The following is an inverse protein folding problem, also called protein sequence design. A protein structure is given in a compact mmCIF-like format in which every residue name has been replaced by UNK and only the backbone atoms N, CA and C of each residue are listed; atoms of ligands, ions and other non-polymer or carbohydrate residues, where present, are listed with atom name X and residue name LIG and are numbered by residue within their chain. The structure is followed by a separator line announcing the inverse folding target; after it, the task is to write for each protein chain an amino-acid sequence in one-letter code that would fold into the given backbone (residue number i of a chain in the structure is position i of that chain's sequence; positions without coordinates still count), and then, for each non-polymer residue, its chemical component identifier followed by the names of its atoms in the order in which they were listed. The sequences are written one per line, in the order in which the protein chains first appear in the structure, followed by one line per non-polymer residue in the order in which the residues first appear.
data_IF_302762670656
#
_entry.id   IF_302762670656
#
_cell.length_a   1.000
_cell.length_b   1.000
_cell.length_c   1.000
_cell.angle_alpha   90.00
_cell.angle_beta   90.00
_cell.angle_gamma   90.00
#
_symmetry.space_group_name_H-M   'P 1'
#
loop_
_entity.id
_entity.type
_entity.pdbx_description
1 polymer ?
#
# COMPACT_ATOMS: atom_id res chain seq x y z
N UNK A 1 37.03 23.33 36.68
CA UNK A 1 37.54 22.28 35.84
C UNK A 1 36.89 21.39 35.66
N UNK A 2 35.92 20.81 36.38
CA UNK A 2 34.87 20.25 35.69
C UNK A 2 33.65 20.09 34.79
N UNK A 3 33.38 21.67 34.21
CA UNK A 3 32.48 22.16 33.42
C UNK A 3 33.00 21.54 31.75
N UNK A 4 34.36 22.01 31.80
CA UNK A 4 34.66 21.39 30.58
C UNK A 4 34.61 19.54 30.18
N UNK A 5 34.77 18.84 31.06
CA UNK A 5 34.81 17.35 31.11
C UNK A 5 33.21 17.12 30.27
N UNK A 6 32.87 17.98 31.01
CA UNK A 6 30.75 17.27 29.72
C UNK A 6 30.84 17.74 28.97
N UNK A 7 31.45 18.78 28.45
CA UNK A 7 32.19 19.37 26.59
C UNK A 7 32.78 17.96 25.69
N UNK A 8 33.32 17.35 26.34
CA UNK A 8 34.12 16.20 25.87
C UNK A 8 33.90 15.49 25.97
N UNK A 9 33.03 14.85 26.32
CA UNK A 9 32.42 13.39 26.71
C UNK A 9 31.83 12.75 25.59
N UNK A 10 31.08 13.76 25.11
CA UNK A 10 29.86 13.25 24.09
C UNK A 10 30.62 13.02 22.17
N UNK A 11 31.93 13.46 22.37
CA UNK A 11 32.50 13.71 20.69
C UNK A 11 33.50 12.02 20.52
N UNK A 12 33.37 11.77 21.23
CA UNK A 12 34.51 10.11 21.61
C UNK A 12 33.88 9.17 21.86
N UNK A 13 32.76 9.03 22.03
CA UNK A 13 32.16 7.37 22.03
C UNK A 13 32.11 6.43 21.06
N UNK A 14 32.51 5.57 21.48
CA UNK A 14 32.86 4.70 20.56
C UNK A 14 31.15 4.03 20.33
N UNK A 15 30.89 2.67 19.67
CA UNK A 15 30.14 2.42 18.90
C UNK A 15 29.40 1.76 20.63
N UNK A 16 30.07 0.61 21.07
CA UNK A 16 29.59 -0.06 21.82
C UNK A 16 29.45 1.00 22.89
N UNK A 17 29.98 1.86 23.69
CA UNK A 17 29.43 2.98 24.43
C UNK A 17 28.38 3.38 24.37
N UNK A 18 28.12 3.84 22.93
CA UNK A 18 26.58 4.69 22.78
C UNK A 18 25.56 3.17 22.60
N UNK A 19 25.65 2.06 22.35
CA UNK A 19 25.39 1.03 22.50
C UNK A 19 24.78 0.91 23.86
N UNK A 20 25.77 1.03 24.68
CA UNK A 20 25.71 0.87 26.06
C UNK A 20 24.44 2.09 26.96
N UNK A 21 24.74 3.03 26.90
CA UNK A 21 23.75 4.16 26.87
C UNK A 21 22.35 3.93 26.57
N UNK A 22 22.13 3.13 24.99
CA UNK A 22 20.73 3.38 25.01
C UNK A 22 20.59 2.26 25.52
N UNK A 23 20.96 1.13 25.77
CA UNK A 23 20.43 -0.11 26.37
C UNK A 23 19.61 0.43 27.56
N UNK A 24 20.54 1.31 28.49
CA UNK A 24 20.33 1.73 29.89
C UNK A 24 19.26 2.76 29.61
N UNK A 25 19.09 3.85 28.26
CA UNK A 25 17.87 4.09 28.51
C UNK A 25 16.87 3.29 28.08
N UNK A 26 16.60 2.84 27.44
CA UNK A 26 15.31 2.00 27.15
C UNK A 26 15.01 0.79 27.97
N UNK A 27 15.97 0.64 29.11
CA UNK A 27 15.70 -0.60 30.20
C UNK A 27 15.33 0.55 31.44
N UNK A 28 15.07 1.62 31.51
CA UNK A 28 15.21 2.69 32.45
C UNK A 28 15.58 3.07 33.10
N UNK A 29 16.94 2.56 33.19
CA UNK A 29 17.98 2.45 34.22
C UNK A 29 19.02 4.12 34.16
N UNK A 30 18.36 4.69 33.26
CA UNK A 30 19.23 5.99 33.09
C UNK A 30 17.96 7.00 32.23
N UNK A 31 17.38 7.85 33.50
CA UNK A 31 16.19 8.48 32.67
C UNK A 31 16.30 9.78 31.58
N UNK A 32 17.70 10.08 31.67
CA UNK A 32 18.01 10.87 30.51
C UNK A 32 19.29 10.19 30.09
N UNK A 33 19.74 10.71 28.28
CA UNK A 33 20.96 10.82 28.01
C UNK A 33 21.86 11.71 28.42
N UNK A 34 23.44 11.27 28.61
CA UNK A 34 24.11 12.77 28.60
C UNK A 34 23.81 13.66 27.69
N UNK A 35 24.37 14.63 28.39
CA UNK A 35 24.12 16.12 27.83
C UNK A 35 25.22 16.20 26.50
N UNK A 36 24.64 16.59 25.05
CA UNK A 36 25.51 17.01 23.74
C UNK A 36 25.20 15.29 23.33
N UNK A 37 24.38 14.10 23.30
CA UNK A 37 24.58 12.97 22.94
C UNK A 37 24.02 12.52 21.99
N UNK A 38 22.96 13.53 21.24
CA UNK A 38 22.87 13.85 20.12
C UNK A 38 23.15 14.89 19.06
N UNK A 39 23.61 16.08 19.96
CA UNK A 39 24.31 17.09 19.39
C UNK A 39 25.56 17.04 19.59
N UNK A 40 26.22 16.39 18.63
CA UNK A 40 28.07 16.03 18.33
C UNK A 40 27.72 15.77 16.84
N UNK A 41 28.77 15.77 16.39
CA UNK A 41 29.46 14.73 14.85
C UNK A 41 28.89 13.72 14.41
N UNK A 42 29.12 12.53 15.12
CA UNK A 42 28.61 11.50 15.22
C UNK A 42 26.78 11.47 15.54
N UNK A 43 25.86 12.43 15.41
CA UNK A 43 24.92 12.05 16.04
C UNK A 43 23.86 11.18 15.66
N UNK A 44 24.05 11.61 14.09
CA UNK A 44 23.68 10.74 13.06
C UNK A 44 23.95 9.36 13.32
N UNK A 45 25.13 8.98 13.35
CA UNK A 45 25.43 7.37 13.79
C UNK A 45 25.04 7.11 14.78
N UNK A 46 25.05 7.98 15.93
CA UNK A 46 24.05 7.62 17.12
C UNK A 46 22.85 7.16 16.74
N UNK A 47 22.24 7.65 16.15
CA UNK A 47 21.01 7.98 15.83
C UNK A 47 20.44 6.27 15.24
N UNK A 48 21.35 6.04 14.23
CA UNK A 48 21.34 4.58 13.55
C UNK A 48 21.77 3.44 14.38
N UNK A 49 22.11 3.18 15.20
CA UNK A 49 22.41 2.38 16.30
C UNK A 49 21.57 2.45 17.40
N UNK A 50 21.22 3.22 17.65
CA UNK A 50 19.83 3.41 18.95
C UNK A 50 18.61 2.87 18.21
N UNK A 51 18.31 3.33 16.78
CA UNK A 51 17.07 2.49 15.94
C UNK A 51 17.78 0.79 15.85
N UNK A 52 18.53 0.59 15.37
CA UNK A 52 19.13 -0.59 15.49
C UNK A 52 18.89 -1.35 16.84
N UNK A 53 19.19 -1.06 17.65
CA UNK A 53 19.20 -1.62 19.30
C UNK A 53 17.38 -1.51 19.07
N UNK A 54 17.08 -0.49 19.02
CA UNK A 54 15.62 -0.30 19.67
C UNK A 54 14.91 -1.44 18.42
N UNK A 55 15.23 -2.20 17.15
CA UNK A 55 14.23 -2.69 16.73
C UNK A 55 14.42 -4.08 16.48
N UNK A 56 16.43 -4.17 16.72
CA UNK A 56 16.69 -5.69 16.80
C UNK A 56 16.69 -6.24 17.87
N UNK A 57 17.24 -5.54 19.17
CA UNK A 57 17.56 -6.16 20.59
C UNK A 57 16.74 -5.90 21.09
N UNK A 58 15.97 -4.66 21.86
CA UNK A 58 14.67 -4.49 22.58
C UNK A 58 13.50 -4.58 22.34
N UNK A 59 12.90 -4.54 20.73
CA UNK A 59 11.67 -4.89 20.72
C UNK A 59 11.79 -6.60 19.79
N UNK A 60 12.48 -6.85 19.45
CA UNK A 60 13.37 -8.17 19.11
C UNK A 60 11.90 -8.50 17.48
N UNK A 61 12.24 -7.49 16.43
CA UNK A 61 11.49 -7.36 15.29
C UNK A 61 12.21 -7.95 14.20
N UNK A 62 11.60 -8.79 13.79
CA UNK A 62 12.09 -9.18 12.50
C UNK A 62 11.92 -8.01 11.16
N UNK A 63 12.51 -7.75 10.30
CA UNK A 63 12.35 -6.53 9.43
C UNK A 63 11.16 -6.27 8.74
N UNK A 64 10.54 -7.52 8.27
CA UNK A 64 9.43 -7.69 7.40
C UNK A 64 7.76 -7.17 8.79
N UNK A 65 7.97 -6.77 9.96
CA UNK A 65 7.02 -6.58 11.06
C UNK A 65 7.38 -5.47 11.41
N UNK A 66 8.65 -4.51 11.01
CA UNK A 66 8.50 -3.23 11.46
C UNK A 66 7.55 -2.59 10.78
N UNK A 67 7.01 -2.17 9.59
CA UNK A 67 6.36 -1.83 8.94
C UNK A 67 4.50 -1.55 9.54
N UNK A 68 4.48 -2.79 10.66
CA UNK A 68 3.36 -3.60 10.82
C UNK A 68 3.12 -2.59 12.81
N UNK A 69 4.31 -2.35 13.18
CA UNK A 69 4.38 -2.41 14.65
C UNK A 69 5.12 -1.06 14.46
N UNK A 70 5.91 -0.62 13.78
CA UNK A 70 6.57 0.47 14.68
C UNK A 70 5.85 1.79 13.88
N UNK A 71 6.23 2.70 14.77
CA UNK A 71 5.39 4.30 14.81
C UNK A 71 5.96 4.98 15.32
N UNK A 72 5.67 6.64 15.21
CA UNK A 72 5.95 7.73 16.01
C UNK A 72 5.90 7.54 17.28
N UNK A 73 4.66 6.91 17.40
CA UNK A 73 4.48 6.91 19.44
C UNK A 73 5.56 5.92 20.14
N UNK A 74 5.97 4.61 19.20
CA UNK A 74 7.35 4.07 19.39
C UNK A 74 8.67 4.56 19.98
N UNK A 75 8.50 5.26 19.30
CA UNK A 75 9.91 6.40 19.31
C UNK A 75 9.87 6.96 20.95
N UNK A 76 8.59 7.86 20.97
CA UNK A 76 8.17 8.39 22.17
C UNK A 76 8.38 7.65 23.48
N UNK A 77 7.67 6.08 23.56
CA UNK A 77 7.36 5.46 24.07
C UNK A 77 9.08 5.10 24.63
N UNK A 78 9.95 4.98 23.81
CA UNK A 78 11.52 4.21 24.12
C UNK A 78 12.29 5.72 24.71
N UNK A 79 11.61 6.63 24.22
CA UNK A 79 12.44 8.04 24.61
C UNK A 79 13.50 8.56 23.61
N UNK A 80 13.23 8.15 22.48
CA UNK A 80 14.57 8.04 21.57
C UNK A 80 13.56 9.28 20.56
N UNK A 81 12.57 9.62 20.67
CA UNK A 81 11.77 10.70 19.66
C UNK A 81 12.15 12.07 19.41
N UNK A 82 13.17 12.33 20.13
CA UNK A 82 14.03 13.31 19.77
C UNK A 82 14.96 12.93 18.75
N UNK A 83 15.38 11.86 17.95
CA UNK A 83 16.04 11.29 17.30
C UNK A 83 15.03 12.11 15.68
N UNK A 84 14.04 11.41 16.28
CA UNK A 84 12.79 11.71 14.57
C UNK A 84 13.17 13.45 14.39
N UNK A 85 13.02 14.25 15.23
CA UNK A 85 13.12 15.65 15.74
C UNK A 85 14.00 15.95 15.06
N UNK A 86 15.20 16.00 15.28
CA UNK A 86 16.69 16.48 15.36
C UNK A 86 17.06 15.89 13.50
N UNK A 87 16.90 14.97 13.63
CA UNK A 87 17.72 14.52 12.17
C UNK A 87 16.80 14.40 10.93
N UNK A 88 15.43 13.88 11.34
CA UNK A 88 14.70 13.37 10.54
C UNK A 88 13.40 13.75 10.22
N UNK A 89 13.18 15.80 10.29
CA UNK A 89 12.38 15.91 10.01
C UNK A 89 10.48 15.36 10.97
N UNK A 90 10.98 14.92 12.23
CA UNK A 90 9.51 14.14 12.80
C UNK A 90 9.69 13.16 11.84
N UNK A 91 9.68 12.55 11.03
CA UNK A 91 9.60 11.34 10.12
C UNK A 91 10.60 10.09 10.72
N UNK A 92 9.75 9.54 10.98
CA UNK A 92 9.84 7.74 11.86
C UNK A 92 10.68 7.04 10.17
N UNK A 93 9.97 7.35 9.56
CA UNK A 93 9.98 6.89 8.19
C UNK A 93 11.32 6.98 7.48
N UNK A 94 11.63 8.52 7.28
CA UNK A 94 12.77 9.01 7.30
C UNK A 94 14.53 8.46 7.92
N UNK A 95 13.99 8.07 9.33
CA UNK A 95 14.58 7.34 10.39
C UNK A 95 15.36 5.73 10.31
N UNK A 96 14.21 5.52 9.27
CA UNK A 96 13.98 3.97 8.94
C UNK A 96 14.69 3.88 7.59
N UNK A 97 14.33 4.76 6.66
CA UNK A 97 15.33 4.56 5.40
C UNK A 97 16.62 4.86 5.48
N UNK A 98 17.20 6.09 6.75
CA UNK A 98 18.85 6.24 6.82
C UNK A 98 18.66 5.10 7.36
N UNK A 99 18.42 4.08 8.38
CA UNK A 99 18.81 3.13 9.03
C UNK A 99 18.93 1.71 8.22
N UNK A 100 18.12 1.04 7.63
CA UNK A 100 18.09 0.42 6.79
C UNK A 100 17.25 0.75 5.12
N UNK A 101 18.55 1.50 4.16
CA UNK A 101 18.01 1.74 2.93
C UNK A 101 17.52 0.99 1.81
N UNK A 102 16.26 0.92 1.63
CA UNK A 102 15.48 0.41 0.06
C UNK A 102 14.99 -0.84 1.50
N UNK A 103 15.15 -0.72 2.49
CA UNK A 103 14.32 -2.16 2.98
C UNK A 103 12.78 -2.03 3.10
N UNK A 104 12.30 -0.85 3.22
CA UNK A 104 11.27 -0.38 3.50
C UNK A 104 10.49 0.24 2.70
N UNK A 105 9.09 -0.07 1.50
CA UNK A 105 8.60 0.65 0.83
C UNK A 105 7.42 1.70 1.88
N UNK A 106 7.60 3.05 1.60
CA UNK A 106 6.46 4.00 2.47
C UNK A 106 5.23 3.44 2.49
N UNK A 107 4.24 2.68 1.50
CA UNK A 107 2.83 2.54 2.04
C UNK A 107 3.10 1.25 2.81
N UNK A 108 3.90 0.40 3.32
CA UNK A 108 3.60 -0.60 4.37
C UNK A 108 3.73 -0.01 5.70
N UNK A 109 3.65 1.24 6.18
CA UNK A 109 3.21 1.49 7.20
C UNK A 109 2.13 1.91 7.44
N UNK A 110 1.24 1.39 8.59
CA UNK A 110 -0.75 1.88 8.64
C UNK A 110 -0.98 3.21 8.70
N UNK A 111 0.53 4.14 9.28
CA UNK A 111 -0.29 5.32 9.50
C UNK A 111 1.12 6.71 9.41
N UNK A 112 0.74 7.77 8.72
CA UNK A 112 1.43 8.59 8.97
C UNK A 112 2.39 9.49 7.70
N UNK A 113 2.07 9.07 6.72
CA UNK A 113 2.86 9.29 5.33
C UNK A 113 1.31 9.99 4.38
N UNK A 114 1.38 11.48 5.06
CA UNK A 114 0.62 12.22 4.41
C UNK A 114 1.54 12.85 3.22
N UNK A 115 0.70 12.63 1.92
CA UNK A 115 1.11 13.29 0.52
C UNK A 115 2.20 12.33 -0.28
N UNK A 116 2.66 11.32 0.51
CA UNK A 116 3.18 9.85 -0.29
C UNK A 116 2.85 9.84 -1.63
N UNK A 117 1.57 10.09 -2.00
CA UNK A 117 1.34 9.33 -3.40
C UNK A 117 1.07 10.54 -4.21
N UNK A 118 1.37 11.99 -3.98
CA UNK A 118 0.91 13.06 -5.12
C UNK A 118 2.22 13.18 -5.49
N UNK A 119 1.79 13.83 -7.24
CA UNK A 119 2.68 13.91 -7.66
C UNK A 119 3.26 12.96 -8.85
N UNK A 120 3.85 13.12 -9.41
CA UNK A 120 4.08 11.97 -10.42
C UNK A 120 5.25 10.61 -9.92
N UNK A 121 6.32 11.53 -8.92
CA UNK A 121 6.66 10.33 -7.38
C UNK A 121 5.46 9.50 -6.80
N UNK A 122 4.93 9.78 -6.22
CA UNK A 122 3.64 9.05 -5.74
C UNK A 122 2.77 7.99 -6.76
N UNK A 123 2.61 8.60 -7.91
CA UNK A 123 2.48 7.62 -8.92
C UNK A 123 2.87 6.55 -9.32
N UNK A 124 4.61 6.76 -9.33
CA UNK A 124 5.77 5.72 -9.74
C UNK A 124 5.45 4.87 -8.38
N UNK A 125 5.35 5.42 -7.16
CA UNK A 125 5.36 4.49 -6.20
C UNK A 125 4.02 3.55 -6.06
N UNK A 126 2.63 4.00 -6.28
CA UNK A 126 1.86 3.35 -6.46
C UNK A 126 1.31 2.28 -7.82
N UNK A 127 2.48 2.37 -8.94
CA UNK A 127 2.63 1.34 -9.60
C UNK A 127 3.69 0.57 -9.02
N UNK A 128 4.23 0.50 -8.37
CA UNK A 128 5.27 -0.57 -7.52
C UNK A 128 4.77 -1.19 -6.44
N UNK A 129 3.48 -0.35 -5.74
CA UNK A 129 3.15 -0.83 -4.86
C UNK A 129 1.57 -2.02 -4.80
N UNK A 130 1.03 -1.56 -6.30
CA UNK A 130 0.42 -2.39 -6.74
C UNK A 130 1.12 -3.56 -7.41
N UNK A 131 1.82 -3.55 -7.96
CA UNK A 131 2.83 -4.94 -8.58
C UNK A 131 3.29 -5.76 -7.19
N UNK A 132 3.85 -5.04 -6.38
CA UNK A 132 4.10 -5.60 -5.31
C UNK A 132 2.84 -6.13 -4.54
N UNK A 133 1.66 -5.92 -4.59
CA UNK A 133 0.35 -6.46 -3.86
C UNK A 133 -0.19 -7.74 -4.88
N UNK A 134 -0.17 -7.49 -6.11
CA UNK A 134 -0.21 -8.73 -6.76
C UNK A 134 0.51 -10.02 -6.48
N UNK A 135 1.96 -9.72 -6.36
CA UNK A 135 3.18 -10.49 -6.36
C UNK A 135 3.05 -11.25 -5.50
N UNK A 136 2.43 -10.45 -4.32
CA UNK A 136 2.53 -10.85 -2.69
C UNK A 136 1.30 -12.04 -2.38
N UNK A 137 0.52 -11.77 -3.03
CA UNK A 137 -0.90 -12.67 -3.15
C UNK A 137 -0.68 -13.72 -4.07
N UNK A 138 -0.36 -13.76 -5.26
CA UNK A 138 0.46 -14.51 -6.33
C UNK A 138 -0.59 -14.74 -6.82
N UNK A 139 -1.20 -13.08 -7.97
CA UNK A 139 -2.76 -12.93 -8.39
C UNK A 139 -1.89 -12.98 -9.68
N UNK A 140 -2.08 -14.48 -10.36
CA UNK A 140 -2.02 -14.14 -11.70
C UNK A 140 -2.83 -13.20 -12.72
N UNK A 141 -2.10 -12.87 -14.17
CA UNK A 141 -2.76 -11.65 -14.63
C UNK A 141 -4.10 -11.95 -14.94
N UNK A 142 -4.58 -13.10 -15.55
CA UNK A 142 -5.88 -13.66 -15.98
C UNK A 142 -6.78 -13.55 -14.77
N UNK A 143 -6.66 -13.67 -13.35
CA UNK A 143 -7.11 -13.71 -12.36
C UNK A 143 -7.63 -12.27 -11.24
N UNK A 144 -6.90 -11.65 -11.89
CA UNK A 144 -6.92 -9.78 -11.95
C UNK A 144 -8.55 -9.23 -11.62
N UNK A 145 -9.42 -9.19 -12.45
CA UNK A 145 -10.30 -8.78 -12.25
C UNK A 145 -11.74 -9.31 -11.63
N UNK A 146 -11.08 -10.62 -10.89
CA UNK A 146 -12.24 -11.44 -10.58
C UNK A 146 -11.85 -11.15 -8.33
N UNK A 147 -10.40 -11.58 -8.23
CA UNK A 147 -9.59 -11.39 -7.54
C UNK A 147 -9.99 -9.69 -6.82
N UNK A 148 -9.13 -8.74 -7.69
CA UNK A 148 -8.41 -7.35 -7.26
C UNK A 148 -9.90 -6.85 -6.33
N UNK A 149 -10.07 -6.27 -5.82
CA UNK A 149 -11.29 -5.21 -4.48
C UNK A 149 -10.73 -4.22 -4.33
N UNK A 150 -11.52 -2.99 -3.96
CA UNK A 150 -11.25 -2.45 -2.87
C UNK A 150 -10.92 -2.66 -1.71
N UNK A 151 -11.49 -3.56 -0.96
CA UNK A 151 -11.22 -4.60 0.08
C UNK A 151 -9.70 -4.62 0.11
N UNK A 152 -9.30 -5.48 -0.67
CA UNK A 152 -8.29 -6.06 -0.94
C UNK A 152 -6.71 -5.01 -0.99
N UNK A 153 -7.07 -3.66 -1.65
CA UNK A 153 -6.18 -2.47 -1.44
C UNK A 153 -6.34 -2.26 0.19
N UNK A 154 -7.56 -2.39 0.56
CA UNK A 154 -7.83 -1.70 1.98
C UNK A 154 -7.01 -2.49 2.69
N UNK A 155 -6.71 -3.40 3.01
CA UNK A 155 -6.38 -4.82 4.18
C UNK A 155 -5.24 -4.86 3.81
N UNK A 156 -4.42 -4.03 2.74
CA UNK A 156 -2.89 -4.43 2.73
C UNK A 156 -2.22 -2.82 2.77
N UNK A 157 -3.48 -1.74 3.51
CA UNK A 157 -2.46 -0.77 3.45
C UNK A 157 -2.87 0.43 1.87
N UNK A 158 -3.01 0.11 1.15
CA UNK A 158 -3.21 0.85 0.01
C UNK A 158 -4.82 1.30 -0.40
N UNK A 159 -5.69 1.59 0.53
CA UNK A 159 -6.43 2.04 0.50
C UNK A 159 -6.47 3.54 -0.02
N UNK A 160 -5.64 4.70 0.49
CA UNK A 160 -5.54 5.96 0.74
C UNK A 160 -4.73 5.93 -0.92
N UNK A 161 -3.87 5.29 -0.91
CA UNK A 161 -3.48 4.99 -2.56
C UNK A 161 -4.57 5.30 -3.42
N UNK A 162 -5.72 4.13 -3.58
CA UNK A 162 -6.72 4.34 -4.28
C UNK A 162 -7.71 5.45 -4.28
N UNK A 163 -7.75 6.10 -3.12
CA UNK A 163 -8.57 7.24 -2.70
C UNK A 163 -7.58 8.39 -3.11
N UNK A 164 -6.38 8.60 -3.48
CA UNK A 164 -5.51 9.80 -3.99
C UNK A 164 -5.46 9.66 -5.18
N UNK A 165 -5.08 8.52 -5.58
CA UNK A 165 -5.08 8.33 -7.44
C UNK A 165 -5.66 7.92 -8.63
N UNK A 166 -6.79 7.28 -7.81
CA UNK A 166 -7.36 6.15 -8.46
C UNK A 166 -9.18 6.90 -8.12
N UNK A 167 -9.51 7.22 -7.61
CA UNK A 167 -10.94 7.78 -7.07
C UNK A 167 -11.89 6.39 -6.62
N UNK A 168 -10.73 6.21 -5.19
CA UNK A 168 -11.34 4.97 -5.05
C UNK A 168 -11.54 3.35 -6.15
N UNK A 169 -11.05 3.42 -7.14
CA UNK A 169 -11.60 2.35 -8.43
C UNK A 169 -10.43 1.51 -8.12
N UNK A 170 -10.46 0.47 -8.12
CA UNK A 170 -9.52 -0.45 -8.27
C UNK A 170 -9.34 -0.80 -9.51
N UNK A 171 -10.17 -1.05 -10.67
CA UNK A 171 -9.94 -0.84 -11.86
C UNK A 171 -9.01 0.21 -12.30
N UNK A 172 -9.46 1.57 -11.86
CA UNK A 172 -8.65 2.91 -12.52
C UNK A 172 -6.87 2.36 -11.89
N UNK A 173 -6.45 1.74 -10.76
CA UNK A 173 -5.05 1.44 -10.35
C UNK A 173 -4.93 0.18 -11.18
N UNK A 174 -5.21 -0.72 -11.27
CA UNK A 174 -4.63 -1.87 -12.02
C UNK A 174 -4.61 -1.02 -14.27
N UNK A 175 -5.91 -1.00 -14.34
CA UNK A 175 -5.52 0.20 -15.81
C UNK A 175 -4.15 1.24 -15.72
N UNK A 176 -4.05 1.84 -15.04
CA UNK A 176 -2.49 2.40 -14.95
C UNK A 176 -1.65 1.69 -14.54
N UNK A 177 -1.27 -0.02 -13.70
CA UNK A 177 -0.90 -0.58 -14.22
C UNK A 177 -0.56 -1.15 -15.50
N UNK A 178 -1.57 -1.71 -16.37
CA UNK A 178 -1.73 -2.20 -17.31
C UNK A 178 -2.77 -1.90 -18.41
N UNK A 179 -1.78 -0.88 -18.73
CA UNK A 179 -2.89 -0.09 -20.16
C UNK A 179 -3.81 -0.46 -20.84
N UNK A 180 -5.26 -0.41 -20.75
CA UNK A 180 -5.82 -0.81 -21.93
C UNK A 180 -6.17 -2.97 -21.89
N UNK A 181 -5.83 -3.39 -21.29
CA UNK A 181 -5.62 -4.74 -20.96
C UNK A 181 -6.81 -5.77 -20.06
N UNK A 182 -7.67 -4.99 -19.18
CA UNK A 182 -8.61 -5.23 -18.87
C UNK A 182 -10.28 -3.92 -19.34
N UNK A 183 -11.12 -4.74 -19.19
CA UNK A 183 -12.25 -3.33 -19.45
C UNK A 183 -12.90 -3.11 -17.75
N UNK A 184 -13.18 -1.86 -17.31
CA UNK A 184 -13.76 -1.63 -16.50
C UNK A 184 -14.90 -2.66 -15.66
N UNK A 185 -15.84 -2.98 -16.35
CA UNK A 185 -16.86 -3.56 -16.06
C UNK A 185 -16.41 -5.84 -15.83
N UNK A 186 -15.15 -6.07 -16.43
CA UNK A 186 -14.44 -7.18 -15.68
C UNK A 186 -14.83 -7.40 -14.16
N UNK A 187 -14.29 -5.98 -13.45
CA UNK A 187 -14.36 -5.44 -11.92
C UNK A 187 -15.60 -5.54 -11.98
N UNK A 188 -15.98 -6.00 -10.36
CA UNK A 188 -16.92 -5.68 -9.53
C UNK A 188 -16.84 -4.05 -9.06
N UNK A 189 -17.22 -3.31 -9.63
CA UNK A 189 -16.95 -1.89 -9.24
C UNK A 189 -18.16 -1.16 -9.08
N UNK A 190 -18.83 -0.79 -7.64
CA UNK A 190 -20.14 -0.23 -7.07
C UNK A 190 -20.53 1.07 -8.00
N UNK A 191 -21.94 0.58 -8.29
CA UNK A 191 -22.04 1.93 -9.28
C UNK A 191 -21.98 2.21 -10.72
N UNK A 192 -20.79 1.60 -11.10
CA UNK A 192 -20.29 1.61 -12.36
C UNK A 192 -21.59 1.64 -13.58
N UNK A 193 -22.14 0.76 -13.67
CA UNK A 193 -23.60 0.55 -14.58
C UNK A 193 -24.53 1.79 -14.55
N UNK A 194 -24.59 2.10 -13.36
CA UNK A 194 -25.38 3.59 -12.89
C UNK A 194 -25.23 4.52 -13.93
N UNK A 195 -23.85 4.46 -14.24
CA UNK A 195 -23.19 5.96 -15.07
C UNK A 195 -23.08 5.13 -16.17
N UNK A 196 -23.38 4.45 -16.44
CA UNK A 196 -23.13 3.90 -18.39
C UNK A 196 -24.32 3.85 -19.01
N UNK A 197 -23.92 3.55 -20.70
CA UNK A 197 -25.18 3.78 -21.62
C UNK A 197 -25.55 2.12 -21.69
N UNK A 198 -26.62 2.02 -22.65
CA UNK A 198 -27.17 1.23 -23.14
C UNK A 198 -26.26 0.67 -24.33
N UNK A 199 -25.54 1.75 -24.73
CA UNK A 199 -24.26 1.26 -26.03
C UNK A 199 -23.10 0.15 -25.27
N UNK A 200 -22.59 0.48 -23.87
CA UNK A 200 -21.81 -0.19 -23.36
C UNK A 200 -22.30 -1.38 -22.56
N UNK A 201 -23.80 -1.35 -22.09
CA UNK A 201 -24.26 -2.72 -22.07
C UNK A 201 -24.47 -3.92 -23.25
N UNK A 202 -24.50 -3.20 -24.47
CA UNK A 202 -24.27 -3.78 -25.53
C UNK A 202 -23.23 -4.56 -26.23
N UNK A 203 -22.08 -3.56 -25.56
CA UNK A 203 -20.42 -3.84 -26.02
C UNK A 203 -20.04 -5.36 -25.20
N UNK A 204 -20.27 -4.90 -23.33
CA UNK A 204 -20.16 -6.05 -22.59
C UNK A 204 -20.87 -7.08 -23.01
N UNK A 205 -21.67 -7.34 -23.60
CA UNK A 205 -22.57 -8.51 -23.86
C UNK A 205 -21.94 -9.29 -24.80
N UNK A 206 -21.41 -8.44 -26.16
CA UNK A 206 -20.34 -9.13 -27.14
C UNK A 206 -19.39 -9.65 -26.91
N UNK A 207 -18.39 -8.65 -25.68
CA UNK A 207 -17.43 -9.16 -25.01
C UNK A 207 -17.38 -10.26 -24.51
N UNK A 208 -18.64 -10.79 -23.80
CA UNK A 208 -18.99 -12.07 -23.00
C UNK A 208 -19.00 -12.35 -23.81
N UNK A 209 -19.94 -12.94 -24.96
CA UNK A 209 -19.97 -13.91 -25.77
C UNK A 209 -18.70 -14.29 -26.40
N UNK A 210 -18.46 -13.17 -26.87
CA UNK A 210 -17.27 -13.43 -28.44
C UNK A 210 -16.29 -13.85 -27.89
N UNK A 211 -15.63 -13.03 -26.83
CA UNK A 211 -13.68 -12.94 -26.50
C UNK A 211 -14.12 -14.10 -25.23
N UNK A 212 -15.00 -13.95 -24.18
CA UNK A 212 -14.74 -14.43 -22.93
C UNK A 212 -15.40 -16.27 -23.39
N UNK A 213 -16.69 -16.15 -23.57
CA UNK A 213 -17.40 -17.49 -24.03
C UNK A 213 -16.60 -18.54 -25.42
N UNK A 214 -16.28 -17.47 -26.41
CA UNK A 214 -15.91 -17.58 -27.92
C UNK A 214 -17.18 -18.76 -28.02
N UNK A 215 -18.13 -18.01 -28.02
CA UNK A 215 -19.37 -18.28 -28.66
C UNK A 215 -20.04 -18.28 -29.99
N UNK A 216 -20.62 -19.00 -31.10
CA UNK A 216 -21.06 -18.04 -31.92
C UNK A 216 -22.44 -17.75 -32.17
N UNK A 217 -22.80 -17.29 -33.54
CA UNK A 217 -24.34 -16.87 -33.21
C UNK A 217 -25.26 -18.15 -33.16
N UNK A 218 -24.87 -19.08 -33.64
CA UNK A 218 -25.53 -20.51 -33.57
C UNK A 218 -25.65 -21.13 -31.96
N UNK A 219 -24.86 -20.21 -31.40
CA UNK A 219 -24.42 -20.56 -29.23
C UNK A 219 -24.98 -19.79 -28.82
N UNK A 220 -25.72 -18.63 -29.12
CA UNK A 220 -25.98 -17.74 -28.59
C UNK A 220 -27.75 -18.50 -27.92
N UNK A 221 -28.43 -18.92 -27.60
CA UNK A 221 -29.36 -20.01 -27.19
C UNK A 221 -28.53 -20.94 -26.01
N UNK A 222 -27.13 -21.18 -25.88
CA UNK A 222 -26.57 -22.04 -24.92
C UNK A 222 -26.64 -20.98 -23.83
N UNK A 223 -26.59 -19.36 -23.90
CA UNK A 223 -26.03 -18.35 -22.90
C UNK A 223 -27.30 -18.39 -22.09
N UNK A 224 -27.03 -18.56 -21.03
CA UNK A 224 -27.44 -18.68 -19.45
C UNK A 224 -27.05 -17.02 -18.54
N UNK A 225 -27.95 -16.58 -18.07
CA UNK A 225 -28.11 -15.52 -16.79
C UNK A 225 -26.88 -15.91 -16.26
N UNK A 226 -26.62 -17.25 -15.74
CA UNK A 226 -25.16 -17.47 -14.68
C UNK A 226 -23.93 -17.46 -15.56
N UNK A 227 -23.83 -17.15 -16.65
CA UNK A 227 -22.67 -16.63 -17.66
C UNK A 227 -22.36 -14.70 -17.36
N UNK A 228 -23.36 -14.29 -17.09
CA UNK A 228 -23.25 -12.42 -16.95
C UNK A 228 -22.70 -12.90 -15.42
N UNK A 229 -23.77 -13.06 -14.58
CA UNK A 229 -23.17 -13.37 -13.24
C UNK A 229 -21.47 -13.34 -13.07
N UNK A 230 -21.03 -14.82 -13.78
CA UNK A 230 -19.72 -15.04 -13.25
C UNK A 230 -18.73 -14.15 -13.78
N UNK A 231 -19.34 -13.46 -14.93
CA UNK A 231 -18.04 -12.03 -15.23
C UNK A 231 -18.95 -10.56 -14.89
N UNK A 232 -19.44 -10.78 -13.51
CA UNK A 232 -19.66 -9.35 -13.26
C UNK A 232 -20.94 -8.01 -14.07
N UNK A 233 -21.35 -8.85 -15.26
CA UNK A 233 -23.09 -8.28 -15.61
C UNK A 233 -23.67 -8.34 -15.25
N UNK A 234 -24.02 -8.75 -13.89
CA UNK A 234 -25.36 -9.13 -12.96
C UNK A 234 -26.15 -7.52 -13.15
N UNK A 235 -25.25 -6.00 -12.60
CA UNK A 235 -25.87 -4.86 -12.57
C UNK A 235 -25.84 -4.59 -13.52
N UNK A 236 -25.00 -5.05 -14.88
CA UNK A 236 -25.60 -4.74 -16.44
C UNK A 236 -26.92 -5.06 -16.82
N UNK A 237 -27.61 -6.29 -16.20
CA UNK A 237 -28.93 -7.07 -16.15
C UNK A 237 -29.58 -6.33 -15.87
N UNK A 238 -29.59 -5.71 -14.41
CA UNK A 238 -30.78 -5.32 -13.51
C UNK A 238 -30.75 -4.08 -14.32
N UNK A 239 -29.84 -3.01 -13.98
CA UNK A 239 -30.19 -1.52 -14.83
C UNK A 239 -30.80 -1.32 -16.63
N UNK A 240 -30.15 -2.32 -17.28
CA UNK A 240 -30.54 -2.03 -18.92
C UNK A 240 -31.83 -3.15 -19.27
N UNK A 241 -31.85 -4.46 -18.36
CA UNK A 241 -32.54 -5.61 -19.01
C UNK A 241 -33.30 -6.52 -17.98
N UNK A 242 -34.13 -5.32 -16.92
CA UNK A 242 -35.10 -6.30 -15.59
C UNK A 242 -34.33 -7.46 -15.51
N UNK A 243 -32.97 -7.98 -14.96
CA UNK A 243 -32.27 -8.90 -14.84
C UNK A 243 -32.73 -9.99 -15.90
N UNK A 244 -33.18 -9.39 -16.96
CA UNK A 244 -33.67 -10.66 -18.81
C UNK A 244 -32.20 -10.74 -19.16
N UNK A 245 -31.45 -12.09 -18.58
CA UNK A 245 -30.57 -12.17 -20.14
C UNK A 245 -31.03 -12.26 -21.23
N UNK A 246 -31.95 -12.98 -21.67
CA UNK A 246 -32.51 -13.02 -22.54
C UNK A 246 -33.05 -11.58 -23.67
N UNK A 247 -33.10 -10.49 -23.35
CA UNK A 247 -33.62 -9.21 -23.38
C UNK A 247 -31.76 -8.72 -23.71
N UNK A 248 -30.69 -8.72 -23.05
CA UNK A 248 -29.18 -8.45 -23.67
C UNK A 248 -29.07 -9.14 -24.43
N UNK A 249 -29.56 -10.46 -24.96
CA UNK A 249 -29.03 -11.25 -26.06
C UNK A 249 -29.83 -10.52 -27.57
N UNK A 250 -31.10 -10.35 -27.37
CA UNK A 250 -31.97 -10.01 -28.34
C UNK A 250 -31.50 -8.61 -28.65
N UNK A 251 -31.08 -7.82 -27.58
CA UNK A 251 -30.43 -6.51 -28.07
C UNK A 251 -29.30 -6.40 -28.85
N UNK A 252 -28.80 -7.13 -28.92
CA UNK A 252 -27.57 -7.59 -29.69
C UNK A 252 -27.61 -8.46 -30.53
N UNK A 253 -28.11 -9.38 -30.89
CA UNK A 253 -28.24 -10.92 -31.88
C UNK A 253 -29.21 -11.13 -32.37
N UNK A 254 -29.63 -11.29 -33.33
CA UNK A 254 -30.98 -12.14 -33.93
C UNK A 254 -30.94 -13.55 -34.00
N UNK A 255 -31.68 -14.70 -32.80
CA UNK A 255 -31.88 -15.79 -32.98
C UNK A 255 -32.81 -16.12 -32.48
#
# INVERSE_FOLDING_TARGET
MEYNQSKERSTSLTDEEVRKLIKYKLEGKIAQLPYGFWRCDRGKEHSRIAIKYLVEVHLKLALDDVPKVLSAKTFHEAGLFRILVEFFDSSYFKALEYTYPGHFEPWQFRKGMTGIWEGPIGKKRSLQAIRNLLNALEIKFEEIPKKVSYKIFKENGLGGMLQTLYNSSPYQAINALHPGKFKPWEFSVKNYWAKETLLKARESTKWLIEEKLKFTPNDIRKVKRKHFLDFNLGQMLRIFYQNSHILALTDVYDF
#
